data_IF_152301678477
#
_entry.id   IF_152301678477
#
_cell.length_a   1.000
_cell.length_b   1.000
_cell.length_c   1.000
_cell.angle_alpha   90.00
_cell.angle_beta   90.00
_cell.angle_gamma   90.00
#
_symmetry.space_group_name_H-M   'P 1'
#
loop_
_entity.id
_entity.type
_entity.pdbx_description
1 polymer ?
#
# COMPACT_ATOMS: atom_id res chain seq x y z
N UNK A 1 6.01 18.10 -2.25
CA UNK A 1 6.32 17.05 -3.85
C UNK A 1 7.62 17.08 -3.91
N UNK A 2 8.72 16.56 -3.40
CA UNK A 2 9.56 16.24 -4.31
C UNK A 2 9.69 15.87 -5.80
N UNK A 3 10.14 16.35 -6.71
CA UNK A 3 9.99 16.12 -8.65
C UNK A 3 11.39 15.83 -8.43
N UNK A 4 11.61 14.38 -8.96
CA UNK A 4 13.11 13.80 -9.45
C UNK A 4 13.86 14.92 -10.07
N UNK A 5 13.48 16.18 -10.83
CA UNK A 5 14.63 17.60 -10.88
C UNK A 5 15.32 17.97 -9.83
N UNK A 6 14.35 17.57 -8.68
CA UNK A 6 14.99 18.67 -7.83
C UNK A 6 16.47 17.85 -6.82
N UNK A 7 16.40 16.54 -7.60
CA UNK A 7 17.75 15.91 -6.79
C UNK A 7 18.95 15.53 -7.97
N UNK A 8 20.19 16.55 -7.22
CA UNK A 8 21.11 17.39 -8.62
C UNK A 8 22.38 15.98 -7.33
N UNK A 9 22.73 15.18 -8.13
CA UNK A 9 24.14 14.27 -7.76
C UNK A 9 25.29 15.06 -7.89
N UNK A 10 26.43 14.84 -7.55
CA UNK A 10 27.74 15.48 -7.77
C UNK A 10 28.15 14.77 -9.02
N UNK A 11 28.72 15.33 -10.14
CA UNK A 11 29.53 14.41 -11.03
C UNK A 11 30.25 13.56 -10.54
N UNK A 12 31.07 13.19 -9.28
CA UNK A 12 32.42 12.39 -8.83
C UNK A 12 31.22 11.21 -8.31
N UNK A 13 30.37 11.47 -8.42
CA UNK A 13 29.65 9.71 -7.92
C UNK A 13 29.08 9.03 -9.37
N UNK A 14 29.30 9.69 -10.21
CA UNK A 14 28.76 9.23 -11.64
C UNK A 14 29.32 8.23 -12.39
N UNK A 15 28.80 6.81 -12.63
CA UNK A 15 29.46 5.62 -13.41
C UNK A 15 28.63 5.39 -14.16
N UNK A 16 28.81 4.46 -15.06
CA UNK A 16 28.33 3.35 -15.94
C UNK A 16 28.47 2.47 -15.52
N UNK A 17 26.90 1.80 -15.72
CA UNK A 17 26.63 -0.03 -15.77
C UNK A 17 27.27 -0.64 -16.97
N UNK A 18 27.77 -1.77 -16.58
CA UNK A 18 28.48 -2.68 -17.30
C UNK A 18 28.11 -3.35 -18.61
N UNK A 19 26.88 -3.33 -18.81
CA UNK A 19 26.02 -3.86 -19.87
C UNK A 19 25.42 -2.94 -20.77
N UNK A 20 24.90 -2.03 -20.54
CA UNK A 20 23.89 -1.19 -21.20
C UNK A 20 24.50 0.52 -21.31
N UNK A 21 25.65 0.52 -20.31
CA UNK A 21 26.94 1.84 -20.24
C UNK A 21 25.62 3.07 -19.73
N UNK A 22 24.83 2.68 -19.17
CA UNK A 22 24.05 3.64 -18.42
C UNK A 22 24.65 4.43 -17.20
N UNK A 23 24.44 5.88 -17.37
CA UNK A 23 24.74 6.52 -16.27
C UNK A 23 24.32 6.58 -14.68
N UNK A 24 24.36 5.98 -13.50
CA UNK A 24 24.09 6.20 -12.42
C UNK A 24 25.01 7.05 -11.65
N UNK A 25 24.02 7.26 -10.52
CA UNK A 25 24.78 7.54 -9.31
C UNK A 25 25.15 6.98 -7.82
N UNK A 26 26.49 7.33 -7.60
CA UNK A 26 26.62 6.44 -6.84
C UNK A 26 26.36 6.93 -4.79
N UNK A 27 26.41 6.22 -4.17
CA UNK A 27 26.32 7.23 -2.57
C UNK A 27 24.99 7.91 -2.36
N UNK A 28 23.95 7.56 -2.89
CA UNK A 28 22.57 8.07 -2.01
C UNK A 28 21.60 7.25 -2.65
N UNK A 29 21.70 5.98 -2.92
CA UNK A 29 21.06 4.88 -3.28
C UNK A 29 20.70 4.97 -4.48
N UNK A 30 19.54 4.30 -5.24
CA UNK A 30 19.46 3.95 -6.77
C UNK A 30 18.44 4.97 -6.54
N UNK A 31 18.23 5.56 -7.75
CA UNK A 31 17.61 6.53 -8.55
C UNK A 31 16.86 5.64 -9.64
N UNK A 32 15.20 5.67 -9.18
CA UNK A 32 14.51 4.96 -10.22
C UNK A 32 14.66 5.93 -11.50
N UNK A 33 14.89 5.03 -12.95
CA UNK A 33 14.20 5.65 -14.09
C UNK A 33 12.81 6.57 -14.21
N UNK A 34 12.19 5.33 -13.20
CA UNK A 34 10.83 6.41 -13.50
C UNK A 34 10.39 6.86 -12.00
N UNK A 35 10.18 8.02 -11.72
CA UNK A 35 9.82 8.55 -10.73
C UNK A 35 8.10 8.46 -10.00
N UNK A 36 7.73 7.65 -9.68
CA UNK A 36 5.86 7.99 -8.68
C UNK A 36 6.29 8.53 -7.67
N UNK A 37 5.50 9.76 -7.32
CA UNK A 37 5.02 10.73 -6.36
C UNK A 37 4.44 9.51 -5.32
N UNK A 38 4.73 9.32 -4.19
CA UNK A 38 3.77 8.86 -3.09
C UNK A 38 2.30 10.42 -2.84
N UNK A 39 1.86 9.48 -3.22
CA UNK A 39 -0.15 10.37 -2.32
C UNK A 39 -0.02 9.84 -1.48
N UNK A 40 0.36 10.73 -0.49
CA UNK A 40 0.00 10.71 0.88
C UNK A 40 -1.46 11.36 1.34
N UNK A 41 -2.16 11.95 0.03
CA UNK A 41 -3.45 12.52 0.75
C UNK A 41 -4.52 11.76 1.13
N UNK A 42 -4.25 10.27 0.99
CA UNK A 42 -6.23 9.59 1.51
C UNK A 42 -5.23 9.05 2.83
N UNK A 43 -3.67 9.14 3.23
CA UNK A 43 -3.54 9.02 4.57
C UNK A 43 -3.18 10.20 5.58
N UNK A 44 -4.88 10.12 5.80
CA UNK A 44 -5.24 11.89 7.01
C UNK A 44 -5.12 11.59 8.42
N UNK A 45 -4.81 12.63 8.90
CA UNK A 45 -4.42 12.95 10.93
C UNK A 45 -5.34 11.56 11.02
N UNK A 46 -6.07 11.18 10.96
CA UNK A 46 -7.30 9.95 11.72
C UNK A 46 -6.89 9.52 11.60
N UNK A 47 -6.55 8.43 10.69
CA UNK A 47 -6.13 7.51 9.81
C UNK A 47 -4.72 7.37 10.49
N UNK A 48 -3.34 8.18 10.65
CA UNK A 48 -2.45 8.03 11.21
C UNK A 48 -2.75 7.73 12.92
N UNK A 49 -3.55 8.75 13.71
CA UNK A 49 -3.73 8.39 14.89
C UNK A 49 -4.29 7.22 15.42
N UNK A 50 -5.33 6.50 14.41
CA UNK A 50 -5.53 4.87 14.41
C UNK A 50 -4.37 4.22 14.24
N UNK A 51 -3.66 4.48 13.63
CA UNK A 51 -2.52 3.65 12.61
C UNK A 51 -1.80 3.42 13.88
N UNK A 52 -0.97 4.67 14.36
CA UNK A 52 -0.45 4.70 15.87
C UNK A 52 -0.51 4.40 16.73
N UNK A 53 -1.80 4.15 17.81
CA UNK A 53 -2.26 3.68 18.23
C UNK A 53 -2.24 1.94 18.18
N UNK A 54 -1.93 1.41 17.33
CA UNK A 54 -2.64 -0.02 17.02
C UNK A 54 -4.03 -0.24 16.73
N UNK A 55 -4.69 0.51 16.20
CA UNK A 55 -6.35 0.43 16.32
C UNK A 55 -6.71 -0.48 15.34
N UNK A 56 -6.32 -0.46 14.15
CA UNK A 56 -6.42 -1.20 12.69
C UNK A 56 -6.03 -2.76 13.40
N UNK A 57 -5.08 -3.12 13.84
CA UNK A 57 -4.08 -4.52 14.18
C UNK A 57 -5.46 -4.75 14.73
N UNK A 58 -5.43 -4.12 16.26
CA UNK A 58 -7.00 -4.63 17.12
C UNK A 58 -7.99 -5.03 16.87
N UNK A 59 -8.61 -4.22 15.76
CA UNK A 59 -10.13 -4.27 14.98
C UNK A 59 -9.83 -5.54 14.24
N UNK A 60 -8.75 -5.96 13.66
CA UNK A 60 -8.09 -6.90 12.73
C UNK A 60 -8.64 -8.00 13.61
N UNK A 61 -7.40 -8.03 14.74
CA UNK A 61 -7.30 -9.67 15.25
C UNK A 61 -8.97 -9.65 16.32
N UNK A 62 -9.68 -8.67 16.40
CA UNK A 62 -10.89 -9.11 16.96
C UNK A 62 -11.86 -9.65 15.75
N UNK A 63 -12.12 -9.09 14.61
CA UNK A 63 -12.71 -9.67 13.43
C UNK A 63 -12.14 -11.07 13.22
N UNK A 64 -10.90 -11.61 13.31
CA UNK A 64 -9.91 -12.81 12.84
C UNK A 64 -10.73 -13.64 14.13
N UNK A 65 -11.12 -13.64 15.05
CA UNK A 65 -11.28 -14.26 16.48
C UNK A 65 -12.32 -14.78 16.12
N UNK A 66 -13.65 -13.82 15.47
CA UNK A 66 -15.04 -14.19 15.78
C UNK A 66 -15.50 -14.83 14.08
N UNK A 67 -14.87 -14.42 13.20
CA UNK A 67 -15.21 -15.03 11.89
C UNK A 67 -14.15 -15.67 11.26
N UNK A 68 -12.69 -16.33 11.72
CA UNK A 68 -12.15 -16.92 10.65
C UNK A 68 -12.68 -18.45 10.67
N UNK A 69 -13.45 -18.97 11.26
CA UNK A 69 -14.05 -20.40 10.91
C UNK A 69 -14.94 -20.05 9.65
N UNK A 70 -15.87 -18.80 9.84
CA UNK A 70 -17.20 -18.42 8.52
C UNK A 70 -16.32 -18.14 7.07
N UNK A 71 -14.99 -16.98 7.42
CA UNK A 71 -14.66 -16.74 5.78
C UNK A 71 -13.96 -18.08 5.57
N UNK A 72 -12.85 -19.10 6.26
CA UNK A 72 -12.85 -20.19 5.44
C UNK A 72 -13.62 -21.23 5.09
N UNK A 73 -14.64 -21.19 5.60
CA UNK A 73 -15.97 -21.78 4.97
C UNK A 73 -16.28 -21.09 3.50
N UNK A 74 -16.46 -19.76 3.82
CA UNK A 74 -16.64 -18.82 2.67
C UNK A 74 -15.88 -18.72 1.51
N UNK A 75 -14.61 -18.79 1.72
CA UNK A 75 -13.47 -18.29 0.73
C UNK A 75 -12.30 -19.75 0.84
N UNK A 76 -13.13 -20.66 -0.20
CA UNK A 76 -11.92 -21.04 -0.16
C UNK A 76 -10.38 -21.60 -0.71
N UNK A 77 -10.44 -20.20 -1.57
CA UNK A 77 -9.41 -19.90 -1.71
C UNK A 77 -9.47 -18.14 -2.26
N UNK A 78 -8.24 -17.77 -1.69
CA UNK A 78 -7.68 -16.43 -2.13
C UNK A 78 -8.56 -15.56 -3.10
N UNK A 79 -8.14 -16.01 -4.57
CA UNK A 79 -8.71 -15.31 -5.71
C UNK A 79 -10.72 -14.98 -5.55
N UNK A 80 -11.18 -15.89 -4.44
CA UNK A 80 -12.69 -15.94 -4.81
C UNK A 80 -12.83 -15.18 -3.53
N UNK A 81 -11.87 -14.86 -2.39
CA UNK A 81 -12.17 -14.03 -1.25
C UNK A 81 -11.61 -12.55 -1.81
N UNK A 82 -10.29 -12.48 -2.30
CA UNK A 82 -10.12 -11.15 -2.98
C UNK A 82 -11.38 -10.65 -3.95
N UNK A 83 -11.52 -11.27 -5.00
CA UNK A 83 -13.14 -10.46 -5.61
C UNK A 83 -14.19 -10.09 -5.27
N UNK A 84 -14.83 -11.30 -3.78
CA UNK A 84 -15.80 -10.86 -3.45
C UNK A 84 -15.98 -10.52 -1.88
N UNK A 85 -15.21 -10.62 -1.43
CA UNK A 85 -14.91 -9.89 0.34
C UNK A 85 -14.86 -8.47 0.25
N UNK A 86 -15.58 -7.64 0.96
CA UNK A 86 -16.04 -6.75 1.21
C UNK A 86 -15.76 -6.33 2.80
N UNK A 87 -15.20 -5.32 3.32
CA UNK A 87 -14.92 -4.76 4.78
C UNK A 87 -16.36 -3.79 4.94
N UNK A 88 -17.21 -4.41 5.59
CA UNK A 88 -18.31 -4.35 5.93
C UNK A 88 -18.67 -2.65 6.50
N UNK A 89 -19.62 -1.74 6.28
CA UNK A 89 -19.77 -0.63 7.33
C UNK A 89 -19.69 -1.22 9.06
N UNK A 90 -20.18 -2.68 9.07
CA UNK A 90 -20.43 -2.42 10.82
C UNK A 90 -18.70 -2.64 10.94
N UNK A 91 -17.84 -3.68 10.19
CA UNK A 91 -16.47 -3.41 10.51
C UNK A 91 -15.36 -1.82 10.78
N UNK A 92 -15.97 -1.12 10.34
CA UNK A 92 -15.23 0.08 10.18
C UNK A 92 -16.14 0.87 10.57
N UNK A 93 -17.41 0.54 11.52
CA UNK A 93 -17.94 1.22 12.23
C UNK A 93 -17.38 0.56 14.13
N UNK A 94 -16.86 -0.52 14.19
CA UNK A 94 -16.26 -1.12 15.01
C UNK A 94 -14.96 -0.42 15.06
N UNK A 95 -14.44 0.04 13.90
CA UNK A 95 -12.85 0.60 13.64
C UNK A 95 -12.90 2.10 14.29
N UNK A 96 -14.37 2.97 14.37
CA UNK A 96 -14.09 3.95 15.13
C UNK A 96 -14.41 4.36 16.57
N UNK A 97 -15.48 3.26 17.21
CA UNK A 97 -16.02 2.49 18.34
C UNK A 97 -14.29 2.49 18.96
N UNK A 98 -13.48 1.75 18.74
CA UNK A 98 -12.36 1.33 19.22
C UNK A 98 -11.76 2.24 19.05
N UNK A 99 -11.23 3.28 18.40
CA UNK A 99 -10.54 4.28 18.46
C UNK A 99 -11.11 5.58 19.16
N UNK A 100 -12.52 5.49 19.31
CA UNK A 100 -12.78 6.76 20.18
C UNK A 100 -12.57 5.75 21.39
N UNK A 101 -12.91 4.95 22.21
CA UNK A 101 -12.29 4.46 23.85
C UNK A 101 -10.66 4.42 23.99
N UNK A 102 -9.73 4.36 22.67
CA UNK A 102 -8.52 4.92 22.48
C UNK A 102 -8.29 6.18 22.68
N UNK A 103 -8.98 7.47 22.77
CA UNK A 103 -8.98 8.60 22.81
C UNK A 103 -8.51 9.02 21.37
N UNK A 104 -9.13 8.53 20.04
CA UNK A 104 -8.68 9.32 19.03
C UNK A 104 -10.23 10.24 18.55
N UNK A 105 -9.84 11.29 18.66
CA UNK A 105 -11.32 12.24 17.83
C UNK A 105 -11.65 11.78 16.81
N UNK A 106 -12.89 11.43 16.83
CA UNK A 106 -13.80 11.28 15.39
C UNK A 106 -13.53 12.38 14.28
N UNK A 107 -13.42 12.24 13.27
CA UNK A 107 -13.18 13.32 12.13
C UNK A 107 -13.44 12.69 10.70
N UNK A 108 -15.39 13.36 10.50
CA UNK A 108 -15.82 12.73 9.93
C UNK A 108 -15.39 12.61 8.05
N UNK A 109 -14.87 14.14 7.71
CA UNK A 109 -14.05 14.55 6.67
C UNK A 109 -13.15 13.93 6.35
N UNK A 110 -11.94 13.70 7.21
CA UNK A 110 -10.60 12.68 7.31
C UNK A 110 -11.12 11.17 7.30
N UNK A 111 -12.14 10.99 7.68
CA UNK A 111 -12.44 9.66 7.69
C UNK A 111 -13.43 9.10 6.19
N UNK A 112 -14.00 10.14 5.72
CA UNK A 112 -14.61 9.52 4.39
C UNK A 112 -13.69 9.40 3.38
N UNK A 113 -12.42 10.38 3.75
CA UNK A 113 -11.10 10.60 2.69
C UNK A 113 -10.15 9.08 2.76
N UNK A 114 -10.11 8.50 4.10
CA UNK A 114 -9.39 7.51 3.99
C UNK A 114 -9.65 6.00 4.27
N UNK A 115 -11.47 6.09 4.58
CA UNK A 115 -11.78 4.96 4.66
C UNK A 115 -11.46 3.90 3.24
N UNK A 116 -11.79 4.20 2.03
CA UNK A 116 -10.86 3.09 1.14
C UNK A 116 -9.45 2.51 1.45
N UNK A 117 -8.54 3.62 2.15
CA UNK A 117 -7.62 3.18 2.28
C UNK A 117 -7.30 1.89 3.60
N UNK A 118 -8.10 2.30 4.72
CA UNK A 118 -8.58 1.71 5.97
C UNK A 118 -8.70 0.32 5.44
N UNK A 119 -9.92 0.64 4.53
CA UNK A 119 -10.56 -1.10 4.51
C UNK A 119 -10.17 -2.26 3.24
N UNK A 120 -9.12 -1.42 2.62
CA UNK A 120 -7.86 -2.02 1.73
C UNK A 120 -7.06 -2.87 2.94
N UNK A 121 -6.34 -1.93 3.98
CA UNK A 121 -5.71 -2.37 4.79
C UNK A 121 -6.33 -3.93 5.78
N UNK A 122 -7.71 -3.46 6.82
CA UNK A 122 -7.91 -4.61 7.13
C UNK A 122 -8.38 -5.69 6.02
N UNK A 123 -8.74 -5.68 4.90
CA UNK A 123 -8.74 -7.20 3.61
C UNK A 123 -7.69 -7.55 3.91
N UNK A 124 -6.68 -6.74 3.78
CA UNK A 124 -5.16 -6.88 3.48
C UNK A 124 -4.55 -7.98 4.78
N UNK A 125 -4.57 -7.32 5.77
CA UNK A 125 -4.89 -8.14 7.23
C UNK A 125 -5.68 -9.42 7.36
N UNK A 126 -6.44 -9.38 7.42
CA UNK A 126 -7.56 -10.44 7.23
C UNK A 126 -7.36 -11.92 6.07
N UNK A 127 -6.53 -11.60 4.74
CA UNK A 127 -5.96 -12.04 3.67
C UNK A 127 -4.92 -12.86 4.75
N UNK A 128 -3.70 -12.00 5.00
CA UNK A 128 -2.84 -12.87 5.97
C UNK A 128 -3.20 -13.56 6.50
N UNK A 129 -4.19 -13.44 7.63
CA UNK A 129 -4.16 -14.36 8.64
C UNK A 129 -5.11 -15.45 8.41
N UNK A 130 -5.91 -15.70 7.35
CA UNK A 130 -6.46 -16.79 6.53
C UNK A 130 -5.62 -17.39 5.35
N UNK A 131 -4.69 -16.69 5.07
CA UNK A 131 -3.59 -17.36 3.97
C UNK A 131 -2.28 -16.84 4.38
N UNK A 132 -1.66 -16.10 3.90
CA UNK A 132 -0.04 -15.66 4.21
C UNK A 132 0.47 -14.47 3.71
N UNK A 133 1.28 -13.89 4.09
CA UNK A 133 1.92 -12.82 3.39
C UNK A 133 2.07 -12.43 2.25
N UNK A 134 1.69 -13.27 1.25
CA UNK A 134 1.61 -12.94 -0.11
C UNK A 134 0.15 -12.39 -0.37
N UNK A 135 -0.70 -12.91 0.10
CA UNK A 135 -1.97 -12.37 -0.37
C UNK A 135 -2.30 -11.02 0.64
N UNK A 136 -1.43 -10.60 1.79
CA UNK A 136 -1.18 -9.14 2.24
C UNK A 136 -0.99 -8.43 0.99
N UNK A 137 0.55 -8.98 0.09
CA UNK A 137 1.10 -8.17 -0.32
C UNK A 137 0.11 -8.01 -1.71
N UNK A 138 -0.49 -8.88 -2.23
CA UNK A 138 -1.17 -9.11 -3.46
C UNK A 138 -2.26 -7.92 -3.11
N UNK A 139 -3.41 -8.20 -2.16
CA UNK A 139 -4.37 -6.49 -1.86
C UNK A 139 -3.89 -5.73 -1.61
N UNK A 140 -3.09 -5.73 -1.06
CA UNK A 140 -2.56 -3.92 -0.45
C UNK A 140 -1.60 -3.16 -1.79
N UNK A 141 -0.99 -3.75 -2.40
CA UNK A 141 -0.05 -3.67 -3.59
C UNK A 141 -1.09 -2.82 -4.63
N UNK A 142 -2.64 -3.14 -4.25
CA UNK A 142 -3.44 -3.06 -5.70
C UNK A 142 -4.16 -1.27 -5.35
N UNK A 143 -3.72 -0.66 -4.38
CA UNK A 143 -3.80 0.83 -3.92
C UNK A 143 -2.30 1.60 -4.23
N UNK A 144 -0.96 0.80 -4.53
CA UNK A 144 0.15 1.08 -4.54
C UNK A 144 0.43 1.46 -6.37
N UNK A 145 0.31 3.14 -6.28
CA UNK A 145 0.53 3.58 -7.53
C UNK A 145 2.15 3.28 -8.21
N UNK A 146 3.53 3.45 -7.68
CA UNK A 146 4.41 2.32 -8.06
C UNK A 146 4.02 1.07 -8.34
N UNK A 147 3.22 0.19 -7.76
CA UNK A 147 3.95 -1.66 -8.52
C UNK A 147 2.83 -1.57 -9.52
N UNK A 148 1.25 0.01 -9.44
CA UNK A 148 0.92 -0.12 -10.71
C UNK A 148 1.16 0.52 -12.11
N UNK A 149 1.98 1.53 -11.99
CA UNK A 149 2.88 1.71 -13.07
C UNK A 149 4.27 1.09 -13.31
N UNK A 150 4.80 0.42 -12.41
CA UNK A 150 5.55 -0.96 -12.80
C UNK A 150 5.04 -1.93 -13.52
N UNK A 151 3.92 -2.56 -13.76
CA UNK A 151 3.06 -3.21 -14.36
C UNK A 151 2.50 -2.60 -15.79
N UNK A 152 2.44 -1.51 -15.38
CA UNK A 152 2.35 -0.97 -16.89
C UNK A 152 3.04 -0.51 -18.14
N UNK A 153 4.20 -0.58 -17.09
CA UNK A 153 6.16 -0.46 -18.20
C UNK A 153 6.12 -1.22 -17.97
N UNK A 154 6.36 -2.48 -17.46
CA UNK A 154 6.46 -4.09 -17.92
C UNK A 154 5.65 -4.41 -19.09
N UNK A 155 4.53 -3.84 -19.04
CA UNK A 155 3.80 -4.59 -20.38
C UNK A 155 3.91 -3.64 -21.74
N UNK A 156 4.67 -2.94 -21.90
CA UNK A 156 5.04 -1.74 -23.31
C UNK A 156 5.96 -2.64 -24.03
N UNK A 157 5.60 -2.90 -25.19
CA UNK A 157 6.81 -3.54 -26.26
C UNK A 157 7.66 -2.85 -26.61
N UNK A 158 8.16 -1.35 -26.13
CA UNK A 158 8.84 -0.58 -25.94
C UNK A 158 9.98 -0.25 -24.35
N UNK A 159 9.62 -1.31 -23.35
CA UNK A 159 10.00 -1.37 -22.04
C UNK A 159 11.77 -1.28 -22.04
N UNK A 160 12.19 -2.08 -22.87
CA UNK A 160 13.69 -1.94 -22.91
C UNK A 160 14.11 -0.70 -23.43
N UNK A 161 13.47 -0.12 -24.75
CA UNK A 161 14.02 0.80 -24.97
C UNK A 161 13.62 2.69 -23.93
N UNK A 162 12.82 2.20 -23.08
CA UNK A 162 12.39 3.12 -22.33
C UNK A 162 14.01 3.18 -21.23
N UNK A 163 14.13 1.86 -20.92
CA UNK A 163 15.82 2.07 -19.94
C UNK A 163 16.79 2.43 -20.50
N UNK A 164 16.99 2.88 -21.96
CA UNK A 164 18.46 3.26 -23.04
C UNK A 164 17.79 4.55 -22.73
N UNK A 165 16.66 5.47 -22.91
CA UNK A 165 16.77 6.82 -23.21
C UNK A 165 17.54 7.52 -21.92
N UNK A 166 18.53 8.62 -22.17
CA UNK A 166 19.33 9.08 -21.20
C UNK A 166 18.48 10.18 -21.23
#
# INVERSE_FOLDING_TARGET
MMSADSIHFPDSLKTKTLKLGRTVYGGGGIMPDYFVPVDTTLYTQYHRDLSNKGILLKVHYQLIDTHRQEWKEAYRNYPDFNREFEVSEAMMQQLIEEGKKAGVEYNEEQYRKSAPLMKLQLKALIARDLWDMNEYYHTINTADESVKKAIELLKRDDFENLLIKE
#
